data_IF_153367309703
#
_entry.id   IF_153367309703
#
_cell.length_a   1.000
_cell.length_b   1.000
_cell.length_c   1.000
_cell.angle_alpha   90.00
_cell.angle_beta   90.00
_cell.angle_gamma   90.00
#
_symmetry.space_group_name_H-M   'P 1'
#
loop_
_entity.id
_entity.type
_entity.pdbx_description
1 polymer ?
#
# COMPACT_ATOMS: atom_id res chain seq x y z
N UNK A 1 -35.65 5.62 0.20
CA UNK A 1 -35.02 4.42 -0.04
C UNK A 1 -33.70 3.87 0.56
N UNK A 2 -33.83 2.72 0.97
CA UNK A 2 -32.87 2.81 2.28
C UNK A 2 -31.18 2.22 1.55
N UNK A 3 -30.39 2.70 1.45
CA UNK A 3 -28.83 2.03 2.18
C UNK A 3 -28.41 1.51 0.70
N UNK A 4 -27.85 1.69 -0.58
CA UNK A 4 -26.89 1.23 -1.40
C UNK A 4 -25.94 0.97 0.02
N UNK A 5 -25.55 -0.31 0.56
CA UNK A 5 -24.28 -1.39 0.78
C UNK A 5 -23.70 -1.43 0.33
N UNK A 6 -22.54 0.15 -0.24
CA UNK A 6 -21.15 -0.52 -0.37
C UNK A 6 -20.13 -1.31 -0.03
N UNK A 7 -19.80 -2.52 -0.68
CA UNK A 7 -18.81 -3.51 0.03
C UNK A 7 -17.92 -2.82 0.68
N UNK A 8 -17.94 -2.79 2.29
CA UNK A 8 -16.74 -2.57 3.23
C UNK A 8 -15.71 -2.47 2.94
N UNK A 9 -14.94 -3.46 2.58
CA UNK A 9 -13.67 -3.54 2.49
C UNK A 9 -12.50 -2.53 1.87
N UNK A 10 -13.23 -1.19 0.86
CA UNK A 10 -12.92 -0.37 0.31
C UNK A 10 -12.59 0.56 1.13
N UNK A 11 -13.97 0.78 1.53
CA UNK A 11 -14.05 1.82 3.57
C UNK A 11 -12.94 1.11 4.05
N UNK A 12 -12.86 0.58 4.77
CA UNK A 12 -11.61 0.16 5.74
C UNK A 12 -10.58 0.25 5.33
N UNK A 13 -10.06 0.09 4.12
CA UNK A 13 -8.57 0.82 3.51
C UNK A 13 -8.52 2.05 3.15
N UNK A 14 -9.35 2.14 2.90
CA UNK A 14 -9.46 4.13 2.81
C UNK A 14 -9.01 4.70 4.06
N UNK A 15 -10.26 4.35 4.95
CA UNK A 15 -10.03 4.83 6.35
C UNK A 15 -8.68 4.44 7.46
N UNK A 16 -8.19 3.60 6.98
CA UNK A 16 -6.63 3.41 7.02
C UNK A 16 -5.33 4.37 7.09
N UNK A 17 -5.57 4.51 5.69
CA UNK A 17 -4.77 5.21 4.85
C UNK A 17 -4.77 6.84 4.89
N UNK A 18 -6.11 7.26 5.52
CA UNK A 18 -6.72 8.18 5.52
C UNK A 18 -6.03 9.73 6.55
N UNK A 19 -5.31 8.86 7.65
CA UNK A 19 -4.74 9.77 8.21
C UNK A 19 -3.09 10.70 8.13
N UNK A 20 -2.90 9.26 7.04
CA UNK A 20 -1.05 9.10 6.35
C UNK A 20 -1.56 10.22 5.53
N UNK A 21 -2.33 9.98 4.42
CA UNK A 21 -2.98 11.03 3.39
C UNK A 21 -2.54 12.44 3.89
N UNK A 22 -3.78 12.78 5.17
CA UNK A 22 -4.02 14.39 5.57
C UNK A 22 -2.22 14.27 6.17
N UNK A 23 -1.44 13.77 6.53
CA UNK A 23 -0.08 14.38 7.31
C UNK A 23 0.66 14.35 6.03
N UNK A 24 0.62 14.08 5.03
CA UNK A 24 1.75 13.81 3.73
C UNK A 24 1.81 15.40 2.87
N UNK A 25 -0.21 15.01 2.88
CA UNK A 25 -0.70 16.53 2.21
C UNK A 25 -0.20 18.14 2.81
N UNK A 26 -0.23 17.79 4.36
CA UNK A 26 0.18 18.79 5.14
C UNK A 26 1.61 19.26 5.18
N UNK A 27 2.21 18.19 4.93
CA UNK A 27 3.82 17.99 4.64
C UNK A 27 3.78 18.59 3.21
N UNK A 28 3.61 18.30 2.07
CA UNK A 28 3.50 19.18 1.30
C UNK A 28 3.33 20.56 1.28
N UNK A 29 2.48 21.14 1.94
CA UNK A 29 2.47 22.68 1.77
C UNK A 29 3.52 23.36 2.92
N UNK A 30 4.00 22.26 3.45
CA UNK A 30 4.46 23.34 5.04
C UNK A 30 5.42 22.63 4.94
N UNK A 31 6.65 22.09 3.81
CA UNK A 31 7.86 22.13 3.77
C UNK A 31 8.19 23.47 2.68
N UNK A 32 9.25 23.95 2.84
CA UNK A 32 9.55 24.94 1.59
C UNK A 32 10.61 24.87 1.16
N UNK A 33 10.87 25.07 -0.43
CA UNK A 33 11.81 25.21 -0.89
C UNK A 33 12.48 26.45 -1.40
N UNK A 34 13.82 27.51 -1.41
CA UNK A 34 14.07 28.37 -1.62
C UNK A 34 15.70 28.79 -1.68
N UNK A 35 15.48 29.78 -2.23
CA UNK A 35 17.12 30.37 -2.49
C UNK A 35 17.66 31.33 -1.73
N UNK A 36 19.04 31.49 -1.06
CA UNK A 36 19.12 32.94 -0.33
C UNK A 36 19.67 33.75 -1.38
N UNK A 37 19.80 35.03 -0.34
CA UNK A 37 20.93 36.09 -1.27
C UNK A 37 22.08 35.40 -1.31
N UNK A 38 23.05 34.56 -0.59
CA UNK A 38 24.10 34.13 -1.16
C UNK A 38 23.82 33.15 -2.68
N UNK A 39 22.77 32.69 -2.92
CA UNK A 39 22.59 31.99 -3.89
C UNK A 39 22.98 30.52 -3.41
N UNK A 40 22.67 29.97 -2.01
CA UNK A 40 22.41 28.51 -1.16
C UNK A 40 21.34 28.08 -1.78
N UNK A 41 20.91 26.97 -1.96
CA UNK A 41 19.60 26.25 -2.23
C UNK A 41 19.31 25.63 -0.53
N UNK A 42 17.63 25.56 -0.39
CA UNK A 42 17.63 25.84 1.19
C UNK A 42 16.07 25.27 1.08
N UNK A 43 16.24 24.33 2.09
CA UNK A 43 14.72 23.45 2.34
C UNK A 43 14.89 24.33 4.14
N UNK A 44 13.13 24.47 4.14
CA UNK A 44 12.84 25.08 5.55
C UNK A 44 11.42 23.86 5.90
N UNK A 45 11.66 23.27 6.81
CA UNK A 45 10.93 22.24 7.33
C UNK A 45 10.70 22.32 8.81
N UNK A 46 9.19 22.33 9.00
CA UNK A 46 8.59 22.08 10.59
C UNK A 46 9.08 21.62 11.62
N UNK A 47 9.16 21.57 12.70
CA UNK A 47 9.86 20.86 13.97
C UNK A 47 9.55 19.31 13.55
N UNK A 48 7.86 19.08 13.75
CA UNK A 48 7.57 18.13 13.09
C UNK A 48 7.78 17.37 12.47
N UNK A 49 8.46 17.38 11.43
CA UNK A 49 9.12 16.15 10.28
C UNK A 49 10.22 15.96 10.53
N UNK A 50 11.10 16.77 11.82
CA UNK A 50 13.06 16.02 11.94
C UNK A 50 12.48 15.19 13.31
N UNK A 51 13.53 14.53 12.55
CA UNK A 51 14.11 13.34 13.56
C UNK A 51 14.88 14.19 14.83
N UNK A 52 14.75 14.54 15.81
CA UNK A 52 15.61 15.08 16.32
C UNK A 52 15.99 14.02 17.73
N UNK A 53 17.45 13.46 17.77
CA UNK A 53 17.98 12.96 19.01
C UNK A 53 17.32 12.85 20.21
N UNK A 54 17.43 14.43 21.05
CA UNK A 54 16.71 14.37 21.70
C UNK A 54 15.30 14.67 22.17
N UNK A 55 14.23 14.93 20.99
CA UNK A 55 12.84 14.46 20.82
C UNK A 55 12.27 14.03 19.46
N UNK A 56 12.39 12.39 19.55
CA UNK A 56 12.41 12.40 18.28
C UNK A 56 10.69 12.16 18.07
N UNK A 57 10.67 12.25 16.94
CA UNK A 57 9.25 11.81 16.34
C UNK A 57 8.34 10.62 16.75
N UNK A 58 7.28 10.39 17.54
CA UNK A 58 7.07 9.18 17.54
C UNK A 58 5.63 8.67 17.28
N UNK A 59 4.97 9.80 16.69
CA UNK A 59 4.11 9.17 15.29
C UNK A 59 4.10 10.38 14.43
N UNK A 60 4.11 10.10 13.25
CA UNK A 60 3.31 11.08 12.12
C UNK A 60 4.73 10.88 11.16
N UNK A 61 4.64 11.61 9.80
CA UNK A 61 5.71 11.80 8.93
C UNK A 61 7.02 12.21 9.63
N UNK A 62 7.72 11.62 8.78
CA UNK A 62 9.42 11.75 9.17
C UNK A 62 10.44 12.02 8.23
N UNK A 63 11.33 13.36 7.95
CA UNK A 63 12.06 13.44 6.93
C UNK A 63 13.48 12.59 6.77
N UNK A 64 13.63 11.76 5.58
CA UNK A 64 14.93 11.85 5.64
C UNK A 64 16.11 11.97 5.58
N UNK A 65 16.15 13.14 5.98
CA UNK A 65 17.20 14.52 6.34
C UNK A 65 18.55 13.71 5.21
N UNK A 66 19.00 12.68 5.57
CA UNK A 66 20.14 12.10 5.06
C UNK A 66 20.14 12.00 3.28
N UNK A 67 19.27 11.76 2.83
CA UNK A 67 18.98 12.06 1.93
C UNK A 67 18.63 13.93 0.74
N UNK A 68 18.55 14.28 1.36
CA UNK A 68 17.92 15.89 0.85
C UNK A 68 18.70 16.89 1.63
N UNK A 69 20.03 16.44 2.89
CA UNK A 69 20.89 17.96 3.30
C UNK A 69 21.89 17.25 3.24
N UNK A 70 22.74 18.63 2.58
CA UNK A 70 24.23 18.35 2.52
C UNK A 70 24.50 18.75 4.08
N UNK A 71 25.53 17.47 4.64
CA UNK A 71 26.60 17.35 5.75
C UNK A 71 27.27 18.25 5.85
N UNK A 72 27.80 18.76 7.33
CA UNK A 72 28.89 19.40 7.52
C UNK A 72 30.18 18.46 7.11
N UNK A 73 31.44 19.28 7.23
CA UNK A 73 32.91 18.75 7.24
C UNK A 73 32.67 17.80 8.32
N UNK A 74 31.85 17.38 9.44
CA UNK A 74 32.19 15.77 9.80
C UNK A 74 31.33 14.96 9.51
N UNK A 75 30.35 15.47 8.40
CA UNK A 75 29.55 14.08 8.64
C UNK A 75 28.06 14.08 8.70
N UNK A 76 28.34 15.59 9.35
CA UNK A 76 26.40 15.56 10.26
C UNK A 76 25.87 16.65 9.70
N UNK A 77 23.93 16.35 10.08
CA UNK A 77 23.31 17.22 9.32
C UNK A 77 23.04 18.61 10.67
N UNK A 78 23.29 19.69 10.20
CA UNK A 78 22.83 20.83 10.87
C UNK A 78 22.46 21.75 10.00
N UNK A 79 21.10 22.54 10.82
CA UNK A 79 20.34 23.79 10.15
C UNK A 79 21.48 24.75 10.32
N UNK A 80 21.24 25.68 9.11
CA UNK A 80 22.04 26.83 8.90
C UNK A 80 21.56 27.61 9.74
N UNK A 81 20.18 27.56 10.08
CA UNK A 81 18.89 28.77 10.95
C UNK A 81 17.69 27.76 11.44
N UNK A 82 17.23 28.17 12.52
CA UNK A 82 16.39 27.54 13.42
C UNK A 82 15.15 28.33 13.94
N UNK A 83 14.14 28.57 13.50
CA UNK A 83 12.86 29.50 14.37
C UNK A 83 11.98 28.40 14.96
N UNK A 84 11.21 29.57 15.61
CA UNK A 84 10.63 28.77 16.59
C UNK A 84 9.90 27.33 16.51
N UNK A 85 9.33 26.89 15.44
CA UNK A 85 8.63 25.76 14.96
C UNK A 85 9.50 25.24 13.60
N UNK A 86 10.86 25.85 12.78
CA UNK A 86 11.16 25.09 11.86
C UNK A 86 12.68 25.55 12.01
N UNK A 87 13.07 24.48 11.04
CA UNK A 87 14.62 24.58 10.73
C UNK A 87 14.70 24.58 9.65
N UNK A 88 16.06 25.35 8.92
CA UNK A 88 16.28 25.61 7.63
C UNK A 88 17.60 24.85 7.16
N UNK A 89 17.41 23.87 6.15
CA UNK A 89 18.88 23.45 5.80
C UNK A 89 19.40 23.82 4.45
N UNK A 90 20.69 23.22 4.38
CA UNK A 90 21.38 23.93 2.80
C UNK A 90 20.68 22.26 2.32
N UNK A 91 20.63 22.14 0.97
CA UNK A 91 20.24 20.98 0.12
C UNK A 91 21.50 20.23 0.20
N UNK A 92 21.70 18.96 0.12
CA UNK A 92 22.64 17.96 -0.95
C UNK A 92 22.43 18.23 -2.29
N UNK A 93 24.29 18.15 -2.60
CA UNK A 93 24.26 18.24 -4.56
C UNK A 93 23.08 17.19 -5.21
N UNK A 94 22.65 16.45 -4.42
CA UNK A 94 22.09 15.33 -5.04
C UNK A 94 20.97 15.56 -5.38
N UNK A 95 20.39 16.17 -4.23
CA UNK A 95 19.21 16.43 -3.97
C UNK A 95 19.01 17.91 -4.82
N UNK A 96 19.40 18.33 -4.87
CA UNK A 96 19.54 19.76 -5.67
C UNK A 96 19.36 18.99 -7.16
N UNK A 97 20.15 18.47 -7.69
CA UNK A 97 20.09 18.06 -9.25
C UNK A 97 18.86 17.30 -9.49
N UNK A 98 18.72 16.70 -8.74
CA UNK A 98 16.95 15.64 -8.95
C UNK A 98 15.80 16.98 -9.09
N UNK A 99 15.79 18.00 -8.32
CA UNK A 99 14.95 19.11 -8.41
C UNK A 99 14.82 19.49 -9.44
N UNK A 100 16.23 20.46 -9.78
CA UNK A 100 16.41 20.87 -10.78
C UNK A 100 16.41 20.26 -12.26
N UNK A 101 16.23 18.67 -12.01
CA UNK A 101 16.16 17.91 -13.53
C UNK A 101 14.17 18.35 -13.44
N UNK A 102 13.95 18.32 -12.95
CA UNK A 102 11.72 18.76 -12.65
C UNK A 102 11.57 20.02 -13.74
N UNK A 103 13.10 21.20 -13.61
CA UNK A 103 12.44 22.34 -13.98
C UNK A 103 11.93 23.29 -13.22
N UNK A 104 12.22 22.31 -12.15
CA UNK A 104 11.80 23.56 -11.20
C UNK A 104 12.92 24.84 -10.95
N UNK A 105 12.25 26.49 -10.42
CA UNK A 105 13.26 27.30 -10.77
C UNK A 105 13.06 28.24 -8.64
N UNK A 106 14.42 27.44 -8.49
CA UNK A 106 14.32 28.28 -7.06
C UNK A 106 14.13 29.39 -6.94
N UNK A 107 13.25 29.69 -6.18
CA UNK A 107 12.80 31.15 -5.94
C UNK A 107 13.74 31.84 -4.34
N UNK A 108 13.15 32.97 -4.63
CA UNK A 108 14.06 34.07 -3.54
C UNK A 108 12.90 34.59 -1.99
N UNK A 109 13.56 34.54 -1.13
CA UNK A 109 12.84 34.54 -0.13
C UNK A 109 11.56 33.97 0.60
N UNK A 110 10.52 33.68 0.91
CA UNK A 110 10.11 32.10 1.52
C UNK A 110 9.84 31.03 1.01
N UNK A 111 10.04 31.12 -0.43
CA UNK A 111 10.63 30.04 -1.55
C UNK A 111 9.18 29.42 -1.98
N UNK A 112 8.41 28.23 -2.23
CA UNK A 112 7.47 27.57 -2.21
C UNK A 112 7.58 26.35 -1.62
N UNK A 113 6.30 25.86 -1.16
CA UNK A 113 5.98 24.61 -1.06
C UNK A 113 6.85 23.32 -1.73
N UNK A 114 7.07 22.70 -1.01
CA UNK A 114 7.61 21.24 -2.03
C UNK A 114 7.04 20.43 -2.85
N UNK A 115 5.67 20.45 -2.12
CA UNK A 115 4.29 19.76 -3.58
C UNK A 115 4.77 18.43 -3.50
N UNK A 116 4.80 17.97 -4.83
CA UNK A 116 4.81 16.66 -5.70
C UNK A 116 6.49 16.61 -6.06
N UNK A 117 7.82 17.29 -5.45
CA UNK A 117 8.76 17.21 -4.83
C UNK A 117 9.23 16.01 -3.80
N UNK A 118 8.09 16.34 -3.17
CA UNK A 118 8.43 15.42 -1.81
C UNK A 118 7.14 13.84 -2.07
N UNK A 119 8.68 13.05 -2.77
CA UNK A 119 9.15 11.76 -3.73
C UNK A 119 8.67 10.91 -2.14
N UNK A 120 8.53 9.43 -2.36
CA UNK A 120 8.02 8.26 -1.21
C UNK A 120 9.86 8.10 -0.74
N UNK A 121 11.31 8.34 -1.40
CA UNK A 121 12.15 7.82 -0.96
C UNK A 121 13.05 9.17 0.40
N UNK A 122 12.07 10.41 0.24
CA UNK A 122 12.92 11.41 0.98
C UNK A 122 11.61 11.42 2.57
N UNK A 123 10.79 10.34 2.52
CA UNK A 123 10.15 10.27 3.97
C UNK A 123 10.09 8.83 4.54
N UNK A 124 9.17 8.63 5.60
CA UNK A 124 9.01 7.43 6.59
C UNK A 124 7.52 8.07 7.06
N UNK A 125 6.99 6.87 7.82
CA UNK A 125 5.77 7.11 8.67
C UNK A 125 6.00 6.36 9.90
N UNK A 126 6.38 6.71 11.41
CA UNK A 126 6.61 6.36 12.43
C UNK A 126 5.39 6.10 13.23
N UNK A 127 4.91 4.95 13.82
CA UNK A 127 3.51 4.96 14.37
C UNK A 127 4.27 3.94 15.53
N UNK A 128 3.65 4.33 16.90
CA UNK A 128 3.54 3.05 17.77
C UNK A 128 2.29 2.59 18.40
N UNK A 129 2.64 0.92 17.35
CA UNK A 129 1.09 0.53 17.56
C UNK A 129 1.54 -0.40 18.83
N UNK A 130 0.21 -0.49 19.37
CA UNK A 130 0.24 -1.08 20.42
C UNK A 130 -0.67 -2.80 20.41
N UNK A 131 0.08 -3.36 20.98
CA UNK A 131 -0.24 -5.10 20.68
C UNK A 131 -1.51 -5.99 20.32
N UNK A 132 -2.56 -5.01 21.08
CA UNK A 132 -3.40 -5.83 21.69
C UNK A 132 -4.78 -6.24 20.33
N UNK A 133 -4.66 -4.94 19.60
CA UNK A 133 -5.90 -4.36 18.77
C UNK A 133 -5.99 -5.26 17.34
N UNK A 134 -6.52 -6.34 17.10
CA UNK A 134 -6.56 -7.05 15.90
C UNK A 134 -7.21 -6.23 14.36
N UNK A 135 -7.75 -4.77 15.14
CA UNK A 135 -8.24 -3.80 14.35
C UNK A 135 -6.99 -3.02 13.79
N UNK A 136 -5.41 -3.12 13.76
CA UNK A 136 -4.74 -2.56 13.35
C UNK A 136 -3.75 -3.69 11.82
N UNK A 137 -3.95 -4.62 12.59
CA UNK A 137 -3.65 -5.79 11.61
C UNK A 137 -3.18 -5.42 9.87
N UNK A 138 -4.07 -4.70 9.53
CA UNK A 138 -4.36 -3.80 8.40
C UNK A 138 -3.31 -2.94 7.94
N UNK A 139 -3.31 -1.82 8.99
CA UNK A 139 -1.92 -0.68 9.14
C UNK A 139 -1.27 -1.13 9.21
N UNK A 140 -0.68 -2.23 10.33
CA UNK A 140 0.58 -2.96 10.16
C UNK A 140 1.12 -3.62 9.52
N UNK A 141 0.19 -4.07 8.24
CA UNK A 141 0.48 -4.41 7.13
C UNK A 141 1.02 -3.54 5.95
N UNK A 142 0.37 -2.40 6.18
CA UNK A 142 0.57 -0.99 5.13
C UNK A 142 1.68 0.30 5.15
N UNK A 143 1.72 0.09 7.27
CA UNK A 143 3.11 1.19 7.06
C UNK A 143 3.94 1.23 6.78
N UNK A 144 4.82 0.20 6.25
CA UNK A 144 6.21 0.17 5.74
C UNK A 144 6.09 0.51 4.07
N UNK A 145 5.10 0.63 3.34
CA UNK A 145 4.37 1.03 2.30
C UNK A 145 3.83 2.27 2.19
N UNK A 146 3.48 2.90 3.35
CA UNK A 146 2.55 4.23 3.53
C UNK A 146 3.14 5.12 2.34
N UNK A 147 4.40 5.29 2.59
CA UNK A 147 5.34 6.41 1.83
C UNK A 147 5.01 6.40 0.31
N UNK A 148 5.22 4.76 -0.64
CA UNK A 148 4.28 4.75 -1.76
C UNK A 148 2.88 4.62 -1.91
N UNK A 149 2.57 4.41 -1.07
CA UNK A 149 0.92 4.79 -1.19
C UNK A 149 -0.07 6.07 -1.06
N UNK A 150 0.62 6.80 -0.32
CA UNK A 150 0.06 8.17 -0.29
C UNK A 150 0.96 8.94 -1.18
N UNK A 151 2.18 8.82 -2.06
CA UNK A 151 1.99 9.25 -3.15
C UNK A 151 1.84 9.17 -4.82
N UNK A 152 0.83 8.19 -4.65
CA UNK A 152 0.37 7.67 -6.00
C UNK A 152 -0.94 8.41 -6.14
N UNK A 153 -0.74 7.94 -7.42
CA UNK A 153 -1.92 8.94 -8.16
C UNK A 153 -3.41 8.55 -7.92
N UNK A 154 -3.55 6.76 -7.23
CA UNK A 154 -4.69 6.33 -6.95
C UNK A 154 -4.22 5.54 -5.63
N UNK A 155 -4.53 6.29 -4.30
CA UNK A 155 -3.95 5.65 -3.09
C UNK A 155 -4.77 4.35 -2.30
N UNK A 156 -5.85 4.55 -3.10
CA UNK A 156 -7.13 3.33 -2.05
C UNK A 156 -6.35 2.00 -3.17
N UNK A 157 -6.54 2.13 -4.33
CA UNK A 157 -5.93 1.07 -5.00
C UNK A 157 -4.29 0.69 -5.09
N UNK A 158 -3.86 1.85 -4.72
CA UNK A 158 -2.52 1.27 -4.64
C UNK A 158 -2.04 0.33 -3.28
N UNK A 159 -2.61 0.77 -2.51
CA UNK A 159 -3.20 0.20 -0.74
C UNK A 159 -3.89 -1.41 -0.74
N UNK A 160 -4.59 -1.54 -1.53
CA UNK A 160 -5.44 -2.36 -2.10
C UNK A 160 -4.40 -3.94 -2.77
N UNK A 161 -3.62 -3.05 -3.61
CA UNK A 161 -2.84 -4.21 -4.37
C UNK A 161 -1.53 -4.67 -3.58
N UNK A 162 -1.17 -4.03 -2.57
CA UNK A 162 -0.33 -3.78 -1.53
C UNK A 162 -0.87 -4.88 -0.86
N UNK A 163 -2.10 -4.64 -0.09
CA UNK A 163 -2.29 -5.79 1.12
C UNK A 163 -2.81 -6.87 0.23
N UNK A 164 -3.04 -7.35 -0.75
CA UNK A 164 -3.24 -8.71 -1.71
C UNK A 164 -1.97 -9.04 -1.71
N UNK A 165 -0.80 -8.39 -2.17
CA UNK A 165 0.85 -9.21 -2.19
C UNK A 165 0.83 -9.62 -0.84
N UNK A 166 0.75 -8.83 -0.06
CA UNK A 166 1.36 -9.08 1.65
C UNK A 166 0.42 -10.49 1.80
N UNK A 167 -0.82 -10.51 1.95
CA UNK A 167 -1.77 -11.39 2.29
C UNK A 167 -1.66 -12.82 1.45
N UNK A 168 -1.28 -12.42 -0.05
CA UNK A 168 -1.46 -14.00 -1.11
C UNK A 168 0.03 -14.56 -0.03
N UNK A 169 0.93 -14.00 -0.13
CA UNK A 169 2.86 -14.35 -0.14
C UNK A 169 2.57 -15.10 1.45
N UNK A 170 1.33 -14.63 2.69
CA UNK A 170 1.37 -15.00 4.38
C UNK A 170 0.91 -16.02 3.87
N UNK A 171 -0.88 -16.21 2.78
CA UNK A 171 -1.27 -17.39 3.13
C UNK A 171 -0.45 -18.38 2.04
N UNK A 172 0.01 -18.44 0.95
CA UNK A 172 1.07 -18.95 0.08
C UNK A 172 2.05 -20.03 1.04
N UNK A 173 2.52 -19.68 2.01
CA UNK A 173 3.57 -19.18 2.84
C UNK A 173 2.99 -20.42 3.89
N UNK A 174 1.84 -20.14 4.53
CA UNK A 174 0.69 -20.79 5.37
C UNK A 174 0.55 -22.37 4.52
N UNK A 175 0.01 -22.19 3.40
CA UNK A 175 -0.12 -23.47 2.54
C UNK A 175 1.16 -24.52 2.63
N UNK A 176 2.15 -23.89 1.88
CA UNK A 176 3.69 -24.79 1.88
C UNK A 176 3.92 -25.45 3.27
N UNK A 177 3.28 -24.93 4.33
CA UNK A 177 4.14 -25.27 5.46
C UNK A 177 3.22 -26.28 6.37
N UNK A 178 1.70 -26.10 5.96
CA UNK A 178 0.55 -26.97 6.52
C UNK A 178 0.90 -28.28 5.66
N UNK A 179 0.72 -29.23 7.08
CA UNK A 179 0.91 -30.55 6.60
C UNK A 179 -0.53 -30.71 6.21
N UNK A 180 -1.61 -30.13 6.60
CA UNK A 180 -2.98 -30.33 6.49
C UNK A 180 -3.48 -30.26 4.77
N UNK A 181 -2.15 -29.25 4.15
CA UNK A 181 -2.35 -29.87 2.82
C UNK A 181 -1.67 -30.30 1.23
N UNK A 182 -0.68 -31.41 1.84
CA UNK A 182 -0.19 -32.14 1.70
C UNK A 182 -0.88 -33.25 0.57
N UNK A 183 -0.80 -33.95 -0.38
CA UNK A 183 -1.29 -34.22 -1.20
C UNK A 183 -2.91 -34.30 -1.61
N UNK A 184 -2.54 -32.69 -1.58
CA UNK A 184 -4.62 -32.53 -2.16
C UNK A 184 -4.15 -31.22 -3.58
N UNK A 185 -4.96 -31.53 -4.53
CA UNK A 185 -5.34 -30.64 -5.17
C UNK A 185 -6.02 -29.61 -4.50
N UNK A 186 -4.61 -28.23 -5.05
CA UNK A 186 -5.48 -26.87 -4.35
C UNK A 186 -5.28 -25.77 -5.60
N UNK A 187 -6.46 -25.12 -5.41
CA UNK A 187 -6.49 -23.51 -6.46
C UNK A 187 -6.09 -22.62 -5.04
N UNK A 188 -5.58 -21.58 -4.86
CA UNK A 188 -5.81 -20.24 -4.73
C UNK A 188 -5.59 -19.19 -5.08
N UNK A 189 -6.39 -18.16 -5.55
CA UNK A 189 -6.56 -16.97 -5.85
C UNK A 189 -6.75 -16.01 -5.30
N UNK A 190 -5.76 -14.50 -4.84
CA UNK A 190 -6.42 -13.64 -4.99
C UNK A 190 -6.29 -12.41 -5.75
N UNK A 191 -7.52 -11.67 -5.16
CA UNK A 191 -7.64 -10.34 -6.57
C UNK A 191 -8.09 -9.69 -5.68
N UNK A 192 -8.78 -8.60 -7.40
CA UNK A 192 -9.55 -7.22 -6.68
C UNK A 192 -10.66 -7.38 -6.64
N UNK A 193 -12.05 -7.14 -6.10
CA UNK A 193 -13.51 -7.42 -6.25
C UNK A 193 -14.10 -5.89 -6.50
N UNK A 194 -14.11 -5.82 -7.67
CA UNK A 194 -14.49 -4.21 -8.67
C UNK A 194 -15.69 -4.03 -8.61
N UNK A 195 -16.67 -3.48 -7.59
CA UNK A 195 -17.65 -3.38 -8.07
C UNK A 195 -18.52 -1.63 -8.77
N UNK A 196 -18.94 -2.09 -9.74
CA UNK A 196 -19.57 -0.99 -10.14
C UNK A 196 -20.86 -0.86 -10.26
N UNK A 197 -21.13 0.70 -10.43
CA UNK A 197 -22.42 0.97 -9.84
C UNK A 197 -22.94 0.99 -11.36
N UNK A 198 -24.55 0.59 -10.74
CA UNK A 198 -25.54 0.94 -12.08
C UNK A 198 -25.02 2.35 -12.93
N UNK A 199 -25.04 2.34 -14.13
CA UNK A 199 -25.16 3.33 -14.85
C UNK A 199 -26.12 3.64 -15.87
N UNK A 200 -26.70 4.30 -16.36
CA UNK A 200 -27.49 4.44 -17.43
C UNK A 200 -28.09 2.76 -17.44
N UNK A 201 -28.51 2.34 -18.65
CA UNK A 201 -28.89 1.08 -18.90
C UNK A 201 -28.14 -0.55 -18.20
N UNK A 202 -26.68 -0.06 -17.70
CA UNK A 202 -26.05 -1.27 -17.22
C UNK A 202 -25.95 -1.41 -15.80
N UNK A 203 -26.80 -2.75 -15.16
CA UNK A 203 -26.88 -3.19 -14.40
C UNK A 203 -25.76 -2.93 -13.32
N UNK A 204 -26.19 -2.46 -11.79
CA UNK A 204 -24.61 -2.60 -10.83
C UNK A 204 -24.12 -4.57 -11.46
N UNK A 205 -22.35 -4.18 -11.74
CA UNK A 205 -21.86 -5.62 -11.97
C UNK A 205 -20.29 -5.75 -10.93
N UNK A 206 -20.66 -6.92 -10.41
CA UNK A 206 -19.00 -7.41 -9.98
C UNK A 206 -18.10 -7.68 -10.77
N UNK A 207 -17.06 -7.24 -10.69
CA UNK A 207 -15.77 -7.87 -11.80
C UNK A 207 -14.93 -8.16 -10.80
N UNK A 208 -14.38 -9.47 -10.87
CA UNK A 208 -13.14 -10.00 -9.91
C UNK A 208 -12.05 -10.03 -10.84
N UNK A 209 -11.23 -9.42 -10.89
CA UNK A 209 -9.99 -9.31 -11.69
C UNK A 209 -8.57 -10.09 -10.72
N UNK A 210 -8.04 -10.90 -11.62
CA UNK A 210 -7.35 -11.65 -10.16
C UNK A 210 -5.55 -11.44 -10.52
N UNK A 211 -5.39 -11.55 -9.62
CA UNK A 211 -4.04 -10.71 -9.36
C UNK A 211 -2.45 -11.76 -9.07
N UNK A 212 -3.18 -13.04 -8.37
CA UNK A 212 -2.13 -14.14 -8.45
C UNK A 212 -2.65 -15.30 -7.48
N UNK A 213 -2.10 -16.17 -8.16
CA UNK A 213 -2.97 -17.50 -8.16
C UNK A 213 -1.52 -18.79 -7.83
N UNK A 214 -1.82 -19.73 -6.86
CA UNK A 214 -1.39 -20.88 -6.18
C UNK A 214 -1.74 -22.13 -6.53
N UNK A 215 -0.99 -22.82 -7.56
CA UNK A 215 -1.68 -24.12 -8.07
C UNK A 215 -0.19 -25.15 -7.14
N UNK A 216 -1.54 -26.05 -6.61
CA UNK A 216 -1.03 -27.47 -5.99
C UNK A 216 -1.31 -28.58 -6.49
N UNK A 217 -0.79 -29.31 -6.95
CA UNK A 217 -1.98 -30.99 -7.53
C UNK A 217 -0.99 -32.21 -6.44
N UNK A 218 -2.01 -33.00 -6.16
CA UNK A 218 -2.49 -34.20 -5.29
C UNK A 218 -0.55 -34.55 -5.94
N UNK A 219 -0.66 -35.02 -6.89
CA UNK A 219 0.35 -35.66 -7.89
C UNK A 219 2.11 -35.14 -7.72
N UNK A 220 1.38 -33.89 -7.32
CA UNK A 220 2.93 -33.22 -7.64
C UNK A 220 2.69 -31.90 -8.81
N UNK A 221 3.16 -31.12 -8.27
CA UNK A 221 2.73 -29.47 -9.33
C UNK A 221 4.09 -29.04 -9.98
N UNK A 222 3.96 -29.96 -11.42
CA UNK A 222 4.35 -29.10 -12.44
C UNK A 222 5.29 -28.23 -12.18
N UNK A 223 6.56 -27.80 -13.09
CA UNK A 223 7.57 -27.06 -12.83
C UNK A 223 7.14 -25.65 -13.07
N UNK A 224 6.39 -25.48 -13.98
CA UNK A 224 5.55 -23.74 -14.87
C UNK A 224 4.35 -23.52 -13.87
N UNK A 225 4.15 -24.69 -12.59
CA UNK A 225 3.31 -23.84 -11.44
C UNK A 225 3.91 -23.72 -9.64
N UNK A 226 5.42 -24.36 -10.19
CA UNK A 226 6.27 -24.08 -8.57
C UNK A 226 5.73 -22.93 -8.26
N UNK A 227 6.49 -21.61 -9.02
CA UNK A 227 6.29 -20.47 -8.32
C UNK A 227 4.39 -20.00 -8.43
N UNK A 228 3.92 -18.55 -7.63
CA UNK A 228 2.80 -18.34 -8.15
C UNK A 228 2.56 -17.85 -9.07
N UNK A 229 1.04 -17.73 -10.05
CA UNK A 229 0.92 -17.18 -11.38
C UNK A 229 0.82 -15.87 -11.03
N UNK A 230 1.96 -15.04 -11.72
CA UNK A 230 0.99 -13.25 -11.35
C UNK A 230 0.44 -13.04 -12.64
N UNK A 231 -0.46 -12.14 -12.47
CA UNK A 231 -1.61 -11.77 -12.90
C UNK A 231 -2.13 -11.91 -14.66
N UNK A 232 -0.95 -11.17 -15.59
CA UNK A 232 -0.23 -11.28 -16.67
C UNK A 232 -0.57 -12.70 -17.25
N UNK A 233 -0.15 -13.88 -16.59
CA UNK A 233 -0.27 -15.39 -16.96
C UNK A 233 -1.59 -15.81 -16.45
N UNK A 234 -2.10 -15.52 -15.63
CA UNK A 234 -3.44 -16.06 -15.36
C UNK A 234 -4.49 -15.78 -16.26
N UNK A 235 -4.18 -14.37 -16.91
CA UNK A 235 -5.16 -13.41 -17.79
C UNK A 235 -4.75 -13.82 -18.93
N UNK A 236 -3.29 -14.59 -18.88
CA UNK A 236 -3.50 -15.59 -20.77
C UNK A 236 -4.14 -17.06 -20.84
N UNK A 237 -4.10 -17.33 -19.19
CA UNK A 237 -4.43 -18.93 -18.98
C UNK A 237 -6.43 -18.70 -19.26
N UNK A 238 -6.46 -17.43 -18.62
CA UNK A 238 -8.08 -17.85 -19.26
C UNK A 238 -8.26 -17.20 -20.47
N UNK A 239 -7.49 -16.15 -20.86
CA UNK A 239 -8.22 -16.18 -22.61
C UNK A 239 -7.39 -17.53 -23.56
N UNK A 240 -7.20 -18.45 -22.88
CA UNK A 240 -7.03 -19.38 -23.70
C UNK A 240 -8.21 -21.02 -23.47
N UNK A 241 -9.27 -20.47 -22.37
CA UNK A 241 -9.77 -20.87 -22.35
C UNK A 241 -11.25 -20.64 -23.01
N UNK A 242 -11.91 -21.63 -23.25
CA UNK A 242 -13.47 -21.43 -24.08
C UNK A 242 -14.12 -20.59 -22.99
N UNK A 243 -15.16 -20.01 -23.93
CA UNK A 243 -16.71 -19.23 -23.01
C UNK A 243 -17.30 -20.27 -22.40
N UNK A 244 -17.38 -21.45 -23.18
CA UNK A 244 -18.62 -22.59 -22.83
C UNK A 244 -17.62 -23.52 -22.02
N UNK A 245 -17.60 -24.02 -20.59
CA UNK A 245 -16.85 -24.80 -19.58
C UNK A 245 -18.07 -25.86 -19.54
N UNK A 246 -17.64 -27.10 -20.01
CA UNK A 246 -18.40 -28.76 -20.35
C UNK A 246 -18.46 -29.17 -18.72
N UNK A 247 -17.38 -28.62 -18.12
CA UNK A 247 -17.46 -29.12 -16.40
C UNK A 247 -18.26 -27.80 -15.63
N UNK A 248 -18.67 -27.05 -16.20
CA UNK A 248 -19.44 -26.33 -14.76
C UNK A 248 -20.11 -26.57 -14.29
N UNK A 249 -19.92 -26.49 -13.10
CA UNK A 249 -20.27 -26.76 -11.83
C UNK A 249 -21.79 -25.74 -11.31
N UNK A 250 -23.29 -25.99 -11.67
CA UNK A 250 -24.32 -24.95 -10.95
C UNK A 250 -23.68 -24.54 -9.85
N UNK A 251 -23.33 -23.42 -8.78
CA UNK A 251 -23.28 -23.36 -7.64
C UNK A 251 -24.54 -23.30 -7.03
N UNK A 252 -25.77 -23.20 -7.53
CA UNK A 252 -26.82 -22.91 -6.75
C UNK A 252 -27.69 -24.58 -6.60
N UNK A 253 -27.65 -25.11 -7.39
CA UNK A 253 -28.21 -25.92 -7.73
C UNK A 253 -26.89 -27.07 -6.61
N UNK A 254 -25.78 -27.21 -6.54
CA UNK A 254 -25.03 -27.62 -5.58
C UNK A 254 -25.08 -27.00 -4.17
N UNK A 255 -25.48 -25.56 -3.72
CA UNK A 255 -25.75 -25.13 -2.66
C UNK A 255 -26.53 -25.67 -2.60
N UNK A 256 -28.26 -25.81 -3.25
CA UNK A 256 -29.30 -26.66 -3.44
C UNK A 256 -29.47 -27.97 -2.87
N UNK A 257 -27.93 -28.55 -3.51
CA UNK A 257 -28.44 -29.99 -2.72
C UNK A 257 -27.75 -30.03 -1.30
N UNK A 258 -26.51 -29.08 -1.25
CA UNK A 258 -25.85 -28.99 0.30
C UNK A 258 -27.14 -28.76 1.35
N UNK A 259 -28.07 -28.18 1.15
CA UNK A 259 -29.21 -27.44 1.88
C UNK A 259 -30.11 -28.81 2.16
N UNK A 260 -30.32 -29.78 1.20
CA UNK A 260 -31.13 -30.74 1.35
C UNK A 260 -30.64 -32.10 2.05
N UNK A 261 -29.12 -31.85 2.22
CA UNK A 261 -28.37 -33.07 2.67
C UNK A 261 -28.66 -33.26 4.42
N UNK A 262 -29.03 -34.47 4.83
CA UNK A 262 -29.38 -35.04 5.76
C UNK A 262 -27.94 -34.23 6.68
N UNK A 263 -28.47 -33.33 7.60
CA UNK A 263 -27.67 -32.49 9.06
C UNK A 263 -27.22 -33.76 9.31
N UNK A 264 -25.48 -34.29 9.18
CA UNK A 264 -24.98 -35.18 10.29
C UNK A 264 -24.27 -34.28 11.27
N UNK A 265 -25.47 -34.74 12.84
CA UNK A 265 -25.13 -34.09 13.82
C UNK A 265 -23.64 -34.69 14.61
N UNK A 266 -22.71 -34.18 14.36
CA UNK A 266 -21.29 -34.69 14.89
C UNK A 266 -20.99 -34.19 16.45
N UNK A 267 -21.38 -35.08 16.95
CA UNK A 267 -21.29 -34.39 18.80
C UNK A 267 -19.37 -34.63 18.75
N UNK A 268 -18.84 -33.83 19.39
CA UNK A 268 -17.77 -33.94 19.89
C UNK A 268 -17.77 -35.25 21.08
N UNK A 269 -16.66 -36.35 20.82
CA UNK A 269 -16.14 -37.20 22.09
C UNK A 269 -16.72 -36.28 23.45
N UNK A 270 -17.28 -37.09 24.67
CA UNK A 270 -17.13 -36.87 25.79
C UNK A 270 -16.12 -37.55 26.72
#
# INVERSE_FOLDING_TARGET
>A
MEGTCISPSCGKITHVISPYLEQYQFAKERIFLHRDDRGRHLITAKNSFIDFASHPVKDGLVLHLERIVAPNENGNIHPISAVSTSQTYEVSENFRKRIDQTGYTWKSGSGESIGDYLTEDLFYFREEFHETDESILLERNLIEFMPIIVTSKNPPLRAAKINIQLEFARTVESIRRGSEYNGKNLLYIAGLNIDISEYKDYPATTYFVPWAAHIQLKDGTPEEYIHPLEQERICALIAEQDSVNPEQADLKEQIGRMLKAPRFDIKSPK
#
